data_IF_528153049987
#
_entry.id   IF_528153049987
#
_cell.length_a   1.000
_cell.length_b   1.000
_cell.length_c   1.000
_cell.angle_alpha   90.00
_cell.angle_beta   90.00
_cell.angle_gamma   90.00
#
_symmetry.space_group_name_H-M   'P 1'
#
loop_
_entity.id
_entity.type
_entity.pdbx_description
1 polymer ?
#
# COMPACT_ATOMS: atom_id res chain seq x y z
N UNK A 1 -21.02 -15.10 24.15
CA UNK A 1 -19.63 -15.50 22.85
C UNK A 1 -20.38 -17.32 22.54
N UNK A 2 -21.44 -17.25 21.82
CA UNK A 2 -21.94 -18.66 21.29
C UNK A 2 -20.61 -19.36 20.46
N UNK A 3 -20.25 -20.48 21.31
CA UNK A 3 -19.42 -21.33 20.49
C UNK A 3 -20.00 -22.06 19.59
N UNK A 4 -18.95 -22.01 18.58
CA UNK A 4 -19.24 -23.22 17.23
C UNK A 4 -19.26 -24.28 17.57
N UNK A 5 -20.23 -25.09 16.97
CA UNK A 5 -20.34 -26.79 17.53
C UNK A 5 -19.12 -27.02 16.67
N UNK A 6 -18.37 -28.18 16.90
CA UNK A 6 -17.30 -28.87 16.21
C UNK A 6 -17.37 -28.99 14.17
N UNK A 7 -18.74 -29.35 14.40
CA UNK A 7 -18.85 -29.93 13.21
C UNK A 7 -19.05 -28.70 12.06
N UNK A 8 -19.49 -27.84 12.43
CA UNK A 8 -19.32 -26.68 11.82
C UNK A 8 -18.17 -25.88 11.67
N UNK A 9 -17.07 -26.53 12.30
CA UNK A 9 -15.92 -26.18 12.31
C UNK A 9 -15.10 -26.90 11.33
N UNK A 10 -15.43 -27.78 11.19
CA UNK A 10 -15.12 -28.69 10.55
C UNK A 10 -15.38 -28.94 9.07
N UNK A 11 -16.81 -28.45 8.42
CA UNK A 11 -17.16 -27.64 7.62
C UNK A 11 -16.18 -26.34 7.03
N UNK A 12 -16.39 -25.48 8.34
CA UNK A 12 -15.41 -24.23 7.34
C UNK A 12 -13.96 -24.66 7.13
N UNK A 13 -13.58 -25.37 7.79
CA UNK A 13 -12.08 -25.78 7.25
C UNK A 13 -12.26 -26.74 6.48
N UNK A 14 -12.83 -27.23 5.55
CA UNK A 14 -12.76 -27.82 4.40
C UNK A 14 -13.27 -26.96 3.37
N UNK A 15 -14.02 -26.07 3.62
CA UNK A 15 -14.09 -24.59 2.78
C UNK A 15 -13.06 -23.90 2.57
N UNK A 16 -12.58 -23.62 3.17
CA UNK A 16 -10.86 -22.44 3.67
C UNK A 16 -10.18 -23.63 3.05
N UNK A 17 -9.98 -24.43 3.23
CA UNK A 17 -9.01 -25.45 2.15
C UNK A 17 -9.36 -25.25 0.56
N UNK A 18 -10.25 -25.76 0.37
CA UNK A 18 -10.94 -25.70 -1.07
C UNK A 18 -10.87 -24.31 -1.62
N UNK A 19 -11.29 -23.47 -1.10
CA UNK A 19 -10.93 -21.72 -1.66
C UNK A 19 -9.77 -21.65 -1.77
N UNK A 20 -8.52 -22.22 -1.00
CA UNK A 20 -7.21 -21.67 -0.81
C UNK A 20 -6.84 -22.48 -1.83
N UNK A 21 -7.05 -23.59 -2.01
CA UNK A 21 -6.40 -24.39 -3.09
C UNK A 21 -6.70 -23.52 -4.84
N UNK A 22 -8.09 -23.32 -4.41
CA UNK A 22 -8.47 -22.91 -5.79
C UNK A 22 -8.22 -21.35 -5.98
N UNK A 23 -7.77 -20.37 -5.27
CA UNK A 23 -6.90 -19.49 -5.34
C UNK A 23 -5.36 -19.74 -5.91
N UNK A 24 -4.89 -20.69 -5.09
CA UNK A 24 -3.64 -20.86 -5.79
C UNK A 24 -3.50 -21.33 -7.03
N UNK A 25 -4.23 -22.29 -7.68
CA UNK A 25 -4.40 -22.51 -9.31
C UNK A 25 -4.95 -21.00 -10.14
N UNK A 26 -5.55 -20.59 -9.38
CA UNK A 26 -5.78 -18.87 -10.13
C UNK A 26 -4.58 -18.26 -10.02
N UNK A 27 -4.02 -17.86 -8.75
CA UNK A 27 -2.86 -16.75 -8.68
C UNK A 27 -1.79 -16.83 -8.36
N UNK A 28 -1.63 -18.39 -8.21
CA UNK A 28 -0.23 -19.08 -7.63
C UNK A 28 -0.33 -19.42 -6.08
N UNK A 29 0.88 -20.32 -6.08
CA UNK A 29 1.19 -20.03 -4.87
C UNK A 29 1.05 -19.14 -3.78
N UNK A 30 1.31 -19.26 -2.53
CA UNK A 30 1.54 -17.85 -1.18
C UNK A 30 2.83 -17.55 -1.28
N UNK A 31 4.08 -18.63 -1.84
CA UNK A 31 5.32 -17.86 -2.36
C UNK A 31 5.24 -17.16 -3.25
N UNK A 32 4.91 -17.69 -4.86
CA UNK A 32 4.97 -16.77 -5.53
C UNK A 32 4.48 -15.46 -5.59
N UNK A 33 3.31 -15.56 -4.92
CA UNK A 33 2.42 -14.08 -4.65
C UNK A 33 3.64 -13.14 -3.91
N UNK A 34 3.64 -14.19 -2.89
CA UNK A 34 4.72 -12.99 -2.08
C UNK A 34 6.41 -12.44 -2.95
N UNK A 35 6.54 -13.58 -3.39
CA UNK A 35 7.83 -13.17 -4.41
C UNK A 35 7.52 -12.00 -5.21
N UNK A 36 6.36 -12.12 -5.89
CA UNK A 36 5.45 -11.08 -6.76
C UNK A 36 5.42 -9.71 -5.71
N UNK A 37 4.74 -9.55 -4.82
CA UNK A 37 4.93 -8.57 -4.07
C UNK A 37 6.37 -7.73 -3.79
N UNK A 38 7.10 -8.60 -3.33
CA UNK A 38 8.26 -8.12 -2.41
C UNK A 38 9.21 -7.23 -3.88
N UNK A 39 9.05 -8.22 -5.03
CA UNK A 39 9.87 -7.76 -6.42
C UNK A 39 9.01 -6.35 -6.49
N UNK A 40 8.32 -5.40 -6.26
CA UNK A 40 7.49 -5.10 -6.67
C UNK A 40 8.03 -3.86 -5.78
N UNK A 41 7.88 -3.94 -4.66
CA UNK A 41 8.66 -2.99 -3.52
C UNK A 41 10.03 -2.80 -3.68
N UNK A 42 10.61 -3.83 -3.97
CA UNK A 42 11.81 -3.78 -4.33
C UNK A 42 12.27 -2.52 -5.77
N UNK A 43 11.85 -2.82 -6.55
CA UNK A 43 11.56 -1.84 -7.74
C UNK A 43 11.10 -0.47 -7.29
N UNK A 44 10.34 -0.14 -6.25
CA UNK A 44 9.49 1.22 -5.97
C UNK A 44 11.11 1.63 -5.35
N UNK A 45 11.90 0.84 -4.54
CA UNK A 45 12.66 1.29 -3.24
C UNK A 45 13.88 2.08 -4.33
N UNK A 46 14.36 0.97 -5.32
CA UNK A 46 15.19 1.27 -6.66
C UNK A 46 14.97 2.73 -7.30
N UNK A 47 13.59 2.64 -8.28
CA UNK A 47 13.32 3.36 -8.84
C UNK A 47 13.12 5.12 -8.34
N UNK A 48 12.82 5.19 -7.10
CA UNK A 48 12.94 6.42 -5.78
C UNK A 48 14.35 6.89 -5.49
N UNK A 49 14.86 6.16 -5.49
CA UNK A 49 16.46 6.46 -5.49
C UNK A 49 17.19 7.29 -6.61
N UNK A 50 16.94 6.84 -8.02
CA UNK A 50 17.42 6.87 -9.16
C UNK A 50 16.34 8.25 -9.79
N UNK A 51 15.23 8.34 -9.55
CA UNK A 51 14.50 9.70 -9.82
C UNK A 51 15.09 11.00 -9.30
N UNK A 52 14.92 11.82 -9.72
CA UNK A 52 15.13 13.03 -9.67
C UNK A 52 14.18 13.84 -8.43
N UNK A 53 14.53 14.78 -7.74
CA UNK A 53 13.84 15.03 -6.51
C UNK A 53 12.29 15.78 -7.22
N UNK A 54 12.59 16.63 -8.35
CA UNK A 54 11.65 16.95 -9.21
C UNK A 54 10.72 16.07 -10.22
N UNK A 55 11.35 14.37 -9.93
CA UNK A 55 10.98 13.75 -10.89
C UNK A 55 9.69 13.71 -10.21
N UNK A 56 8.69 12.61 -11.35
CA UNK A 56 7.30 12.23 -10.89
C UNK A 56 7.52 10.68 -10.85
N UNK A 57 7.10 10.24 -9.40
CA UNK A 57 7.24 8.47 -9.05
C UNK A 57 5.88 8.02 -9.24
N UNK A 58 6.35 6.62 -9.79
CA UNK A 58 4.80 5.94 -10.41
C UNK A 58 4.75 4.34 -9.65
N UNK A 59 3.89 4.18 -8.66
CA UNK A 59 3.74 3.13 -7.79
C UNK A 59 2.57 2.20 -8.31
N UNK A 60 2.85 0.80 -8.65
CA UNK A 60 2.10 0.23 -8.60
C UNK A 60 1.16 -0.12 -7.55
N UNK A 61 -0.13 -0.19 -7.44
CA UNK A 61 -1.19 -0.35 -6.60
C UNK A 61 -2.17 -1.16 -6.78
N UNK A 62 -3.11 -1.39 -5.74
CA UNK A 62 -4.18 -2.80 -5.77
C UNK A 62 -3.55 -4.52 -5.56
N UNK A 63 -4.27 -4.69 -6.90
CA UNK A 63 -3.95 -6.47 -6.78
C UNK A 63 -2.77 -6.85 -7.47
N UNK A 64 -2.39 -6.30 -8.36
CA UNK A 64 -1.35 -6.38 -8.71
C UNK A 64 0.14 -6.19 -8.33
N UNK A 65 -0.12 -4.96 -7.36
CA UNK A 65 1.24 -4.90 -6.22
C UNK A 65 1.16 -5.93 -5.59
N UNK A 66 0.27 -6.16 -5.12
CA UNK A 66 0.17 -7.34 -3.89
C UNK A 66 0.06 -8.60 -4.67
N UNK A 67 0.52 -9.12 -6.22
CA UNK A 67 0.88 -9.96 -6.19
C UNK A 67 0.11 -11.10 -7.00
N UNK A 68 -1.34 -10.69 -7.06
CA UNK A 68 -2.41 -11.59 -7.16
C UNK A 68 -2.80 -11.02 -8.62
N UNK A 69 -2.11 -12.12 -9.63
CA UNK A 69 -2.31 -11.76 -11.23
C UNK A 69 -3.63 -12.62 -11.38
N UNK A 70 -4.67 -11.46 -11.39
CA UNK A 70 -6.03 -12.41 -11.81
C UNK A 70 -6.00 -11.77 -13.39
N UNK A 71 -6.51 -13.00 -14.49
CA UNK A 71 -6.97 -12.15 -15.25
C UNK A 71 -8.28 -11.51 -15.20
N UNK A 72 -8.23 -10.71 -16.57
CA UNK A 72 -8.89 -9.98 -16.33
C UNK A 72 -8.79 -8.57 -15.50
N UNK A 73 -8.04 -8.49 -14.48
CA UNK A 73 -8.34 -7.35 -13.45
C UNK A 73 -7.53 -6.10 -14.24
N UNK A 74 -7.86 -5.04 -13.80
CA UNK A 74 -7.43 -3.95 -14.37
C UNK A 74 -5.53 -3.44 -13.08
N UNK A 75 -5.35 -2.52 -13.84
CA UNK A 75 -3.51 -2.04 -13.37
C UNK A 75 -3.73 -0.81 -12.87
N UNK A 76 -3.50 -0.74 -11.82
CA UNK A 76 -3.79 0.38 -10.72
C UNK A 76 -2.23 1.18 -10.38
N UNK A 77 -2.58 2.59 -10.94
CA UNK A 77 -0.72 3.07 -10.74
C UNK A 77 -1.02 4.64 -9.88
N UNK A 78 -0.82 5.20 -9.25
CA UNK A 78 -0.74 6.23 -8.21
C UNK A 78 0.96 6.34 -8.66
N UNK A 79 0.88 8.00 -8.66
CA UNK A 79 1.54 8.69 -9.54
C UNK A 79 1.54 10.11 -8.31
N UNK A 80 2.90 10.33 -7.72
CA UNK A 80 3.04 11.58 -6.58
C UNK A 80 4.71 11.98 -7.18
N UNK A 81 4.96 13.70 -6.57
CA UNK A 81 6.37 13.94 -6.78
C UNK A 81 7.42 13.17 -5.64
N UNK A 82 8.74 13.55 -6.25
CA UNK A 82 9.45 12.54 -5.40
C UNK A 82 9.84 13.38 -4.33
N UNK A 83 9.69 14.72 -4.16
CA UNK A 83 9.56 15.18 -3.24
C UNK A 83 8.85 15.45 -2.25
N UNK A 84 7.54 14.59 -2.46
CA UNK A 84 6.55 14.60 -1.52
C UNK A 84 6.80 12.83 -0.94
N UNK A 85 7.00 12.75 0.17
CA UNK A 85 6.97 11.62 1.34
C UNK A 85 5.73 11.40 2.18
N UNK A 86 5.06 10.37 2.10
CA UNK A 86 4.12 9.78 3.11
C UNK A 86 4.79 9.16 3.84
N UNK A 87 4.63 9.39 5.21
CA UNK A 87 5.54 8.93 6.33
C UNK A 87 4.14 8.20 7.05
N UNK A 88 4.80 6.90 7.90
CA UNK A 88 3.82 6.73 8.86
C UNK A 88 3.85 6.95 10.36
N UNK A 89 4.45 7.56 10.59
CA UNK A 89 4.88 7.53 12.23
C UNK A 89 5.88 8.75 11.95
N UNK A 90 5.61 10.11 12.94
CA UNK A 90 6.11 11.27 13.05
C UNK A 90 7.89 11.11 13.29
N UNK A 91 7.87 9.96 13.43
CA UNK A 91 10.03 9.90 14.25
C UNK A 91 10.15 9.61 12.92
N UNK A 92 9.72 9.44 11.88
CA UNK A 92 10.47 9.10 10.60
C UNK A 92 10.90 10.62 10.00
N UNK A 93 9.92 11.53 10.25
CA UNK A 93 10.19 13.07 10.11
C UNK A 93 12.00 12.95 10.14
N UNK A 94 12.62 12.74 11.34
CA UNK A 94 13.93 12.99 11.59
C UNK A 94 14.82 12.45 10.31
N UNK A 95 14.86 11.40 9.55
CA UNK A 95 15.74 10.79 8.79
C UNK A 95 15.43 11.48 7.14
N UNK A 96 14.14 12.57 7.55
CA UNK A 96 14.12 13.20 6.00
C UNK A 96 14.43 15.00 5.99
N UNK A 97 15.44 15.14 5.10
CA UNK A 97 15.05 16.95 4.64
C UNK A 97 14.40 17.49 4.59
N UNK A 98 13.70 18.17 5.21
CA UNK A 98 12.31 19.08 5.28
C UNK A 98 12.70 20.48 4.04
N UNK A 99 14.19 20.61 4.40
CA UNK A 99 14.26 21.99 3.16
C UNK A 99 13.77 21.74 1.55
N UNK A 100 13.69 20.29 1.27
CA UNK A 100 13.45 20.04 -0.07
C UNK A 100 12.36 18.72 -0.54
N UNK A 101 12.00 18.63 0.54
CA UNK A 101 11.05 17.36 0.47
C UNK A 101 9.52 17.90 1.78
N UNK A 102 8.77 17.48 1.00
CA UNK A 102 7.57 17.57 1.91
C UNK A 102 6.84 16.33 2.17
N UNK A 103 6.62 16.55 3.55
CA UNK A 103 6.37 15.24 4.73
C UNK A 103 4.61 15.53 4.64
N UNK A 104 3.91 14.13 4.44
CA UNK A 104 2.74 14.16 4.51
C UNK A 104 2.44 12.68 5.51
N UNK A 105 1.82 13.06 7.15
CA UNK A 105 1.51 11.59 7.55
C UNK A 105 0.59 11.38 7.60
N UNK A 106 0.57 9.97 7.32
CA UNK A 106 -0.46 9.21 6.92
C UNK A 106 -1.11 8.57 8.33
N UNK A 107 -1.78 8.94 8.69
CA UNK A 107 -2.78 8.36 9.93
C UNK A 107 -3.91 7.38 10.14
N UNK A 108 -3.96 6.33 10.35
CA UNK A 108 -4.79 5.63 10.32
C UNK A 108 -5.42 5.35 11.88
N UNK A 109 -4.67 5.72 12.92
CA UNK A 109 -5.28 4.94 14.41
C UNK A 109 -6.76 5.57 14.40
N UNK A 110 -7.80 6.77 14.15
CA UNK A 110 -8.72 7.49 14.26
C UNK A 110 -9.54 7.08 13.14
N UNK A 111 -9.33 6.53 11.38
CA UNK A 111 -9.77 6.36 10.34
C UNK A 111 -10.56 5.06 10.40
N UNK A 112 -11.73 5.27 10.10
CA UNK A 112 -12.72 3.73 9.95
C UNK A 112 -11.89 3.34 8.94
N UNK A 113 -12.40 1.62 9.11
CA UNK A 113 -11.18 0.58 7.94
C UNK A 113 -11.63 1.36 6.64
N UNK A 114 -10.66 0.73 6.27
CA UNK A 114 -10.63 1.59 4.77
C UNK A 114 -9.81 2.91 4.09
N UNK A 115 -9.91 3.86 5.27
CA UNK A 115 -9.15 4.85 5.03
C UNK A 115 -8.18 5.41 5.84
N UNK A 116 -7.82 6.39 5.71
CA UNK A 116 -6.27 7.23 6.68
C UNK A 116 -6.35 8.89 6.29
N UNK A 117 -6.42 9.29 7.61
CA UNK A 117 -5.85 10.68 7.36
C UNK A 117 -4.67 10.80 6.76
N UNK A 118 -4.07 11.98 5.63
CA UNK A 118 -3.37 12.37 5.12
C UNK A 118 -3.02 13.81 6.04
N UNK A 119 -2.43 14.06 6.82
CA UNK A 119 -1.80 14.89 6.98
C UNK A 119 -0.49 15.60 6.75
N UNK A 120 -0.58 17.34 6.61
CA UNK A 120 0.70 17.68 5.28
C UNK A 120 1.77 18.34 7.35
N UNK A 121 3.06 18.02 7.11
CA UNK A 121 3.93 18.13 8.40
C UNK A 121 5.02 19.65 8.27
N UNK A 122 5.02 19.88 6.44
CA UNK A 122 5.76 20.82 6.35
C UNK A 122 5.42 21.57 5.23
N UNK A 123 5.65 22.72 5.60
CA UNK A 123 5.26 24.02 4.53
C UNK A 123 5.21 23.46 3.35
N UNK A 124 4.36 23.35 2.29
CA UNK A 124 4.83 23.68 1.24
C UNK A 124 4.43 24.72 -0.27
N UNK A 125 5.20 25.22 -1.05
CA UNK A 125 4.61 26.38 -2.05
C UNK A 125 3.70 25.40 -3.08
N UNK A 126 3.64 24.22 -2.90
CA UNK A 126 2.99 23.20 -4.10
C UNK A 126 1.22 23.58 -3.90
N UNK A 127 0.70 24.33 -4.73
CA UNK A 127 -0.63 24.25 -4.58
C UNK A 127 -1.52 23.46 -4.65
N UNK A 128 -1.16 22.25 -5.49
CA UNK A 128 -1.95 21.02 -5.69
C UNK A 128 -1.62 19.97 -4.33
N UNK A 129 -1.19 20.24 -3.23
CA UNK A 129 -0.99 19.91 -1.83
C UNK A 129 -1.32 20.58 -0.94
N UNK A 130 -1.44 22.41 -0.81
CA UNK A 130 -2.22 22.46 -0.16
C UNK A 130 -3.74 22.67 -0.29
N UNK A 131 -4.10 21.70 0.25
CA UNK A 131 -5.57 21.26 0.32
C UNK A 131 -6.24 22.86 1.64
N UNK A 132 -6.98 23.69 0.67
CA UNK A 132 -7.81 25.07 1.08
C UNK A 132 -8.21 24.56 2.45
N UNK A 133 -8.11 24.95 4.00
CA UNK A 133 -9.23 24.18 4.69
C UNK A 133 -10.25 25.46 4.30
N UNK A 134 -11.31 25.09 4.17
CA UNK A 134 -12.92 25.75 4.21
C UNK A 134 -13.36 25.13 5.25
#
# INVERSE_FOLDING_TARGET
MEFLTPGICDGLQHLSEAVFLRMCQIVGTSQQVAIRSETVDIREVVVRRVTTNNGVIQMLSGSQREGFRLNGSDVDFVYWPNNHRVIMDVSQSEYYNTANTTLILSNSSESPPGFTLLQLLTLTTDREVMCQNE
#
